data_IF_225217631509
#
_entry.id   IF_225217631509
#
_cell.length_a   1.000
_cell.length_b   1.000
_cell.length_c   1.000
_cell.angle_alpha   90.00
_cell.angle_beta   90.00
_cell.angle_gamma   90.00
#
_symmetry.space_group_name_H-M   'P 1'
#
loop_
_entity.id
_entity.type
_entity.pdbx_description
1 polymer ?
#
# COMPACT_ATOMS: atom_id res chain seq x y z
N UNK A 1 -3.50 -17.23 -6.09
CA UNK A 1 -2.85 -17.10 -4.59
C UNK A 1 -1.94 -16.01 -4.88
N UNK A 2 -1.20 -15.71 -5.73
CA UNK A 2 -0.48 -14.58 -6.13
C UNK A 2 -1.31 -13.15 -5.07
N UNK A 3 -2.29 -13.43 -5.38
CA UNK A 3 -3.40 -12.44 -4.74
C UNK A 3 -3.53 -12.36 -3.13
N UNK A 4 -2.82 -13.17 -2.74
CA UNK A 4 -3.21 -12.79 -0.89
C UNK A 4 -1.95 -12.76 -0.38
N UNK A 5 -1.01 -12.79 -0.85
CA UNK A 5 0.22 -12.58 -0.79
C UNK A 5 0.68 -10.67 -0.84
N UNK A 6 0.46 -10.54 -1.97
CA UNK A 6 0.63 -8.58 -2.18
C UNK A 6 -0.39 -7.98 -1.31
N UNK A 7 -1.89 -8.71 -1.34
CA UNK A 7 -2.81 -8.28 -0.24
C UNK A 7 -2.56 -7.95 1.23
N UNK A 8 -1.67 -9.15 1.67
CA UNK A 8 -1.66 -9.04 3.09
C UNK A 8 -0.33 -7.72 3.41
N UNK A 9 0.74 -7.72 2.47
CA UNK A 9 1.72 -6.48 2.16
C UNK A 9 0.77 -4.88 2.03
N UNK A 10 0.07 -5.12 0.88
CA UNK A 10 -1.08 -4.33 0.77
C UNK A 10 -2.00 -3.44 1.67
N UNK A 11 -2.64 -4.45 2.83
CA UNK A 11 -3.38 -4.11 3.86
C UNK A 11 -2.83 -3.90 5.28
N UNK A 12 -1.39 -3.61 5.66
CA UNK A 12 -0.38 -3.61 6.46
C UNK A 12 -0.35 -1.88 5.88
N UNK A 13 -0.11 -1.60 4.26
CA UNK A 13 -0.30 -0.21 4.29
C UNK A 13 -1.32 0.38 4.35
N UNK A 14 -2.14 -0.17 3.56
CA UNK A 14 -3.88 0.59 3.83
C UNK A 14 -4.35 1.07 5.08
N UNK A 15 -3.61 -0.04 5.92
CA UNK A 15 -4.43 0.22 7.10
C UNK A 15 -4.15 1.42 8.28
N UNK A 16 -3.09 1.80 7.73
CA UNK A 16 -2.86 3.54 7.98
C UNK A 16 -2.82 4.50 7.63
N UNK A 17 -4.14 4.78 7.97
CA UNK A 17 -4.63 5.89 7.18
C UNK A 17 -4.77 7.04 8.88
N UNK A 18 -3.52 7.87 8.81
CA UNK A 18 -3.82 8.86 9.95
C UNK A 18 -3.70 10.19 9.37
N UNK A 19 -4.40 11.00 10.44
CA UNK A 19 -4.96 12.59 10.07
C UNK A 19 -4.79 13.63 10.47
N UNK A 20 -4.15 15.06 10.09
CA UNK A 20 -3.52 16.30 10.56
C UNK A 20 -5.06 16.76 11.45
N UNK A 21 -4.37 18.12 12.19
CA UNK A 21 -4.45 19.50 12.64
C UNK A 21 -3.79 20.54 12.87
N UNK A 22 -3.29 21.88 12.73
CA UNK A 22 -2.63 23.03 13.27
C UNK A 22 -2.03 22.98 14.47
N UNK A 23 -0.87 24.18 14.25
CA UNK A 23 0.85 24.43 14.51
C UNK A 23 0.34 25.12 16.00
N UNK A 24 1.44 25.04 17.13
CA UNK A 24 2.39 25.55 18.08
C UNK A 24 3.50 25.35 18.02
N UNK A 25 4.53 25.90 18.42
CA UNK A 25 6.03 25.94 18.64
C UNK A 25 6.87 25.24 19.37
N UNK A 26 7.67 24.18 19.39
CA UNK A 26 9.41 24.17 20.07
C UNK A 26 9.40 22.40 20.01
N UNK A 27 11.04 22.59 19.44
CA UNK A 27 11.74 21.47 19.83
C UNK A 27 12.06 20.87 20.61
N UNK A 28 13.13 19.66 19.77
CA UNK A 28 13.29 18.16 20.17
C UNK A 28 12.53 17.04 19.50
N UNK A 29 12.51 16.38 18.91
CA UNK A 29 11.82 15.18 18.27
C UNK A 29 11.86 14.09 19.63
N UNK A 30 11.09 14.75 20.48
CA UNK A 30 10.35 13.62 21.77
C UNK A 30 9.22 12.91 21.47
N UNK A 31 9.05 11.75 21.78
CA UNK A 31 7.59 10.90 21.68
C UNK A 31 6.80 12.37 21.99
N UNK A 32 5.16 12.10 21.08
CA UNK A 32 4.33 12.71 21.02
C UNK A 32 3.86 13.21 22.41
N UNK A 33 3.51 14.31 23.06
CA UNK A 33 3.08 14.42 24.38
C UNK A 33 1.30 13.99 24.67
N UNK A 34 1.16 13.72 23.15
CA UNK A 34 -0.63 13.41 23.44
C UNK A 34 -0.96 12.67 22.35
N UNK A 35 -1.98 12.06 22.21
CA UNK A 35 -2.34 11.95 20.97
C UNK A 35 -2.93 12.24 19.65
N UNK A 36 -3.12 13.04 19.81
CA UNK A 36 -3.63 14.47 19.00
C UNK A 36 -2.34 15.27 18.23
N UNK A 37 -1.57 15.29 18.80
CA UNK A 37 -0.23 15.63 18.27
C UNK A 37 0.40 14.18 17.56
N UNK A 38 0.37 12.95 18.02
CA UNK A 38 0.86 12.13 17.35
C UNK A 38 0.18 11.72 15.95
N UNK A 39 -1.09 11.83 16.19
CA UNK A 39 -1.61 11.76 14.91
C UNK A 39 -1.43 12.84 13.67
N UNK A 40 -0.93 13.90 14.26
CA UNK A 40 -0.51 15.30 13.35
C UNK A 40 0.49 15.17 12.93
N UNK A 41 1.83 14.56 13.49
CA UNK A 41 2.81 14.10 13.12
C UNK A 41 2.66 12.95 12.54
N UNK A 42 2.21 12.22 12.25
CA UNK A 42 1.95 11.46 11.34
C UNK A 42 1.47 11.64 10.48
N UNK A 43 0.23 12.75 9.95
CA UNK A 43 0.24 13.47 8.77
C UNK A 43 0.92 14.36 8.36
N UNK A 44 1.23 15.28 8.92
CA UNK A 44 2.52 16.57 8.59
C UNK A 44 3.66 15.43 7.55
N UNK A 45 3.76 14.23 8.63
CA UNK A 45 5.11 13.31 8.12
C UNK A 45 4.65 12.79 6.55
N UNK A 46 3.50 11.96 6.42
CA UNK A 46 3.26 11.55 5.28
C UNK A 46 2.65 12.35 4.17
N UNK A 47 2.21 13.78 4.65
CA UNK A 47 2.04 14.81 3.62
C UNK A 47 3.47 15.41 3.12
N UNK A 48 4.19 15.02 3.70
CA UNK A 48 5.74 15.47 3.12
C UNK A 48 6.49 14.68 2.88
N UNK A 49 6.13 13.25 2.50
CA UNK A 49 6.23 11.98 1.92
C UNK A 49 8.06 11.40 3.15
N UNK A 50 7.48 11.74 3.94
CA UNK A 50 8.27 10.88 5.33
C UNK A 50 7.61 9.93 5.52
N UNK A 51 7.99 8.65 4.97
CA UNK A 51 7.56 7.53 5.30
C UNK A 51 7.97 6.62 6.93
N UNK A 52 8.93 7.03 7.02
CA UNK A 52 9.85 6.96 8.30
C UNK A 52 8.50 7.36 9.80
N UNK A 53 8.20 8.07 9.53
CA UNK A 53 6.94 8.59 10.41
C UNK A 53 5.79 7.57 10.73
N UNK A 54 5.70 6.81 10.04
CA UNK A 54 4.37 5.78 10.11
C UNK A 54 5.35 4.62 10.88
N UNK A 55 6.50 3.98 10.83
CA UNK A 55 6.99 2.91 11.37
C UNK A 55 7.83 3.61 12.65
N UNK A 56 7.64 5.42 13.22
CA UNK A 56 8.32 5.20 14.68
C UNK A 56 7.03 5.57 15.14
N UNK A 57 5.68 5.96 14.76
CA UNK A 57 4.53 5.52 15.26
C UNK A 57 4.46 4.37 15.99
N UNK A 58 5.28 3.11 16.05
CA UNK A 58 4.99 2.22 16.67
C UNK A 58 5.89 1.76 17.62
N UNK A 59 5.22 1.01 18.70
CA UNK A 59 6.36 0.49 19.84
C UNK A 59 7.02 -0.77 19.33
N UNK A 60 8.31 -0.92 19.99
CA UNK A 60 9.32 -1.38 19.35
C UNK A 60 8.75 -3.38 19.82
N UNK A 61 7.86 -3.73 20.26
CA UNK A 61 7.48 -4.96 20.05
C UNK A 61 6.37 -4.88 18.81
N UNK A 62 5.81 -4.12 18.59
CA UNK A 62 4.53 -3.94 17.34
C UNK A 62 5.77 -4.11 15.85
N UNK A 63 7.03 -3.34 16.38
CA UNK A 63 8.20 -3.11 14.61
C UNK A 63 8.40 -4.66 14.87
N UNK A 64 8.79 -5.06 15.64
CA UNK A 64 9.31 -6.45 15.86
C UNK A 64 8.35 -7.78 15.11
N UNK A 65 6.93 -7.79 15.36
CA UNK A 65 6.74 -8.51 14.93
C UNK A 65 5.99 -8.21 13.60
N UNK A 66 6.20 -7.30 13.06
CA UNK A 66 5.88 -6.70 11.92
C UNK A 66 7.53 -7.25 10.35
N UNK A 67 8.41 -6.63 11.16
CA UNK A 67 9.60 -7.75 10.56
C UNK A 67 9.53 -9.31 10.49
N UNK A 68 9.32 -9.31 11.43
CA UNK A 68 9.02 -11.24 11.94
C UNK A 68 8.21 -11.55 10.99
N UNK A 69 7.19 -11.30 10.74
CA UNK A 69 5.98 -11.52 9.85
C UNK A 69 6.39 -11.79 8.77
N UNK A 70 7.16 -10.37 8.18
CA UNK A 70 7.35 -10.33 6.80
C UNK A 70 8.94 -11.45 6.32
N UNK A 71 9.67 -11.80 7.33
CA UNK A 71 10.35 -12.62 7.24
C UNK A 71 10.42 -13.89 6.83
N UNK A 72 8.94 -14.45 7.70
CA UNK A 72 8.19 -15.33 7.45
C UNK A 72 7.64 -15.35 6.52
N UNK A 73 6.51 -14.52 6.29
CA UNK A 73 6.14 -14.78 4.76
C UNK A 73 7.22 -15.08 3.40
N UNK A 74 8.62 -14.21 4.02
CA UNK A 74 10.06 -14.74 2.95
C UNK A 74 10.29 -16.28 2.49
N UNK A 75 10.32 -16.90 3.80
CA UNK A 75 10.56 -18.00 4.19
C UNK A 75 9.33 -19.06 3.35
N UNK A 76 8.39 -19.03 3.20
CA UNK A 76 6.85 -19.48 2.65
C UNK A 76 7.01 -19.68 1.30
N UNK A 77 7.44 -18.31 0.59
CA UNK A 77 7.74 -17.97 -0.54
C UNK A 77 8.38 -18.82 -1.52
N UNK A 78 8.01 -18.99 -2.69
CA UNK A 78 9.22 -19.87 -4.02
C UNK A 78 9.51 -18.59 -4.55
N UNK A 79 10.73 -18.58 -4.71
CA UNK A 79 11.59 -17.48 -4.68
C UNK A 79 11.71 -17.46 -6.24
N UNK A 80 12.05 -18.23 -7.19
CA UNK A 80 11.38 -18.70 -8.61
C UNK A 80 10.31 -17.25 -8.61
N UNK A 81 9.11 -17.80 -8.46
CA UNK A 81 7.89 -16.73 -8.64
C UNK A 81 8.04 -15.75 -7.82
N UNK A 82 8.51 -15.55 -6.67
CA UNK A 82 8.73 -14.09 -6.53
C UNK A 82 9.81 -13.28 -7.71
N UNK A 83 10.99 -13.65 -7.53
CA UNK A 83 12.10 -12.88 -8.12
C UNK A 83 11.68 -12.49 -9.90
N UNK A 84 10.71 -13.46 -10.59
CA UNK A 84 10.26 -13.37 -11.62
C UNK A 84 9.04 -12.12 -11.74
N UNK A 85 8.45 -11.87 -10.49
CA UNK A 85 7.49 -10.96 -10.45
C UNK A 85 7.96 -9.45 -10.24
N UNK A 86 8.70 -9.09 -9.84
CA UNK A 86 10.00 -7.94 -9.77
C UNK A 86 10.80 -8.13 -11.40
N UNK A 87 11.43 -9.27 -11.87
CA UNK A 87 11.65 -8.94 -13.18
C UNK A 87 11.03 -8.49 -14.42
N UNK A 88 9.18 -8.39 -14.13
CA UNK A 88 8.21 -8.61 -14.80
C UNK A 88 7.78 -6.21 -14.20
N UNK A 89 7.83 -6.14 -13.58
CA UNK A 89 7.99 -5.15 -13.00
C UNK A 89 9.20 -4.15 -13.35
N UNK A 90 10.69 -4.70 -13.40
CA UNK A 90 11.75 -4.20 -14.68
C UNK A 90 11.44 -4.24 -15.90
N UNK A 91 11.13 -5.02 -16.41
CA UNK A 91 11.12 -5.03 -18.14
C UNK A 91 9.49 -4.33 -17.77
N UNK A 92 8.61 -4.08 -17.86
CA UNK A 92 7.72 -2.55 -17.83
C UNK A 92 8.40 -1.45 -17.79
N UNK A 93 9.20 -1.22 -16.37
CA UNK A 93 10.01 0.10 -16.53
C UNK A 93 10.56 0.13 -17.81
N UNK A 94 11.42 -0.80 -18.63
CA UNK A 94 12.23 -0.76 -19.99
C UNK A 94 11.00 -0.18 -21.00
N UNK A 95 10.01 -0.97 -21.30
CA UNK A 95 8.88 -0.73 -21.94
C UNK A 95 8.57 0.83 -22.22
N UNK A 96 7.90 1.08 -20.71
CA UNK A 96 7.89 2.32 -20.48
C UNK A 96 9.04 3.46 -21.04
N UNK A 97 10.17 3.32 -20.67
CA UNK A 97 10.87 4.27 -21.46
C UNK A 97 11.85 4.14 -22.87
N UNK A 98 11.44 2.91 -23.04
CA UNK A 98 12.37 2.85 -25.02
C UNK A 98 10.98 2.59 -25.41
N UNK A 99 9.58 2.62 -25.10
CA UNK A 99 8.49 2.80 -26.14
C UNK A 99 7.44 4.41 -25.59
N UNK A 100 8.18 4.80 -25.18
CA UNK A 100 7.16 6.34 -25.05
C UNK A 100 6.28 6.35 -25.49
N UNK A 101 7.08 6.50 -27.26
CA UNK A 101 6.43 6.99 -28.09
C UNK A 101 5.20 6.39 -28.65
N UNK A 102 5.67 5.05 -28.63
CA UNK A 102 4.10 4.12 -29.13
C UNK A 102 3.03 3.92 -27.76
N UNK A 103 3.46 3.91 -26.42
CA UNK A 103 2.38 4.39 -25.56
C UNK A 103 1.57 5.50 -25.89
N UNK A 104 1.87 6.82 -26.21
CA UNK A 104 1.74 7.84 -25.82
C UNK A 104 0.66 7.90 -27.32
N UNK A 105 0.92 7.06 -28.10
CA UNK A 105 0.25 7.10 -29.68
C UNK A 105 -0.75 5.63 -29.96
N UNK A 106 -0.77 5.13 -28.98
CA UNK A 106 -1.54 3.81 -29.08
C UNK A 106 -3.36 4.15 -28.94
N UNK A 107 -3.30 3.48 -29.77
CA UNK A 107 -5.12 3.90 -29.79
C UNK A 107 -6.10 2.78 -29.15
N UNK A 108 -5.35 2.44 -27.99
CA UNK A 108 -6.23 1.29 -27.35
C UNK A 108 -6.39 2.49 -25.96
N UNK A 109 -6.16 3.86 -25.63
CA UNK A 109 -6.99 5.09 -24.97
C UNK A 109 -7.38 5.87 -25.46
N UNK A 110 -7.92 6.78 -24.85
CA UNK A 110 -8.51 8.22 -25.24
C UNK A 110 -7.32 8.79 -26.14
N UNK A 111 -7.53 9.09 -27.30
CA UNK A 111 -6.45 10.08 -28.00
C UNK A 111 -6.51 11.08 -27.86
N UNK A 112 -7.32 12.00 -27.06
CA UNK A 112 -7.92 13.42 -27.14
C UNK A 112 -6.34 13.76 -26.44
N UNK A 113 -6.21 15.02 -27.38
CA UNK A 113 -4.69 15.89 -26.95
C UNK A 113 -4.42 16.05 -25.53
N UNK A 114 -5.50 16.10 -24.78
CA UNK A 114 -5.45 16.53 -23.38
C UNK A 114 -5.40 15.25 -22.60
N UNK A 115 -6.12 14.40 -22.95
CA UNK A 115 -5.21 12.78 -22.45
C UNK A 115 -3.50 12.03 -22.77
N UNK A 116 -3.26 12.57 -23.87
CA UNK A 116 -1.77 12.39 -24.39
C UNK A 116 -0.76 13.29 -23.57
N UNK A 117 -1.60 14.51 -23.46
CA UNK A 117 -0.09 15.29 -22.95
C UNK A 117 -0.67 15.10 -21.47
N UNK A 118 -1.58 14.65 -20.22
CA UNK A 118 -1.75 13.94 -19.11
C UNK A 118 -0.74 12.44 -19.00
N UNK A 119 -0.78 11.54 -20.40
CA UNK A 119 -0.17 10.74 -20.35
C UNK A 119 1.31 11.19 -20.25
N UNK A 120 1.85 11.62 -20.91
CA UNK A 120 3.31 12.24 -21.13
C UNK A 120 3.45 12.66 -19.79
N UNK A 121 3.17 13.85 -19.10
CA UNK A 121 3.39 14.09 -17.60
C UNK A 121 3.44 13.24 -16.61
N UNK A 122 2.59 11.93 -16.89
CA UNK A 122 2.51 11.06 -15.95
C UNK A 122 3.39 9.60 -16.25
N UNK A 123 3.81 9.61 -17.03
CA UNK A 123 4.69 8.19 -17.72
C UNK A 123 6.13 8.40 -17.04
N UNK A 124 6.91 9.63 -17.23
CA UNK A 124 8.65 9.74 -16.05
C UNK A 124 7.73 9.06 -14.46
N UNK A 125 6.98 9.60 -13.92
CA UNK A 125 6.37 9.14 -12.92
C UNK A 125 6.10 8.01 -12.39
N UNK A 126 5.36 6.92 -13.28
CA UNK A 126 5.05 5.74 -13.25
C UNK A 126 6.60 4.96 -13.24
N UNK A 127 7.36 5.81 -14.49
CA UNK A 127 8.74 4.86 -14.74
C UNK A 127 9.87 4.62 -12.78
N UNK A 128 9.58 6.20 -12.50
CA UNK A 128 9.88 6.89 -11.06
C UNK A 128 9.62 5.46 -9.83
N UNK A 129 8.36 5.71 -9.59
CA UNK A 129 7.75 4.93 -8.81
C UNK A 129 8.22 2.97 -8.86
N UNK A 130 7.99 2.27 -10.51
CA UNK A 130 8.71 1.38 -10.83
C UNK A 130 10.09 1.02 -10.79
N UNK A 131 10.89 1.83 -10.92
CA UNK A 131 11.91 1.84 -10.57
C UNK A 131 12.14 2.11 -8.67
N UNK A 132 12.01 2.95 -8.34
CA UNK A 132 11.60 2.39 -6.99
C UNK A 132 11.76 1.80 -6.35
N UNK A 133 10.96 0.47 -6.62
CA UNK A 133 9.80 -0.60 -6.32
C UNK A 133 11.33 -1.63 -6.78
N UNK A 134 11.78 -0.93 -8.07
CA UNK A 134 12.77 -2.68 -8.14
C UNK A 134 14.32 -1.83 -8.27
N UNK A 135 13.95 -1.05 -7.47
CA UNK A 135 15.89 -0.92 -6.17
C UNK A 135 15.72 -1.48 -4.85
N UNK A 136 14.23 -1.66 -4.75
CA UNK A 136 13.99 -1.67 -2.98
C UNK A 136 14.23 -3.08 -2.16
N UNK A 137 14.45 -2.52 -1.17
CA UNK A 137 14.78 -4.08 -0.19
C UNK A 137 13.60 -5.17 -0.25
N UNK A 138 13.00 -4.98 -1.49
CA UNK A 138 11.43 -5.98 -1.55
C UNK A 138 11.75 -6.93 -2.83
N UNK A 139 12.66 -6.78 -3.98
CA UNK A 139 13.00 -6.88 -4.74
C UNK A 139 13.37 -8.20 -5.62
N UNK A 140 13.68 -8.47 -4.55
CA UNK A 140 13.82 -10.16 -4.28
C UNK A 140 13.69 -11.22 -2.83
N UNK A 141 13.42 -12.59 -3.10
CA UNK A 141 13.13 -13.39 -1.62
C UNK A 141 14.01 -12.80 -0.88
N UNK A 142 15.36 -13.45 -1.04
CA UNK A 142 16.78 -12.54 -0.28
C UNK A 142 16.42 -11.59 0.54
N UNK A 143 16.42 -10.21 -0.42
CA UNK A 143 16.29 -8.89 0.44
C UNK A 143 15.00 -8.89 1.35
N UNK A 144 13.77 -9.78 0.99
CA UNK A 144 12.73 -9.36 2.09
C UNK A 144 13.01 -10.89 2.97
N UNK A 145 13.63 -11.52 3.12
CA UNK A 145 13.79 -12.54 3.95
C UNK A 145 14.81 -11.48 5.03
N UNK A 146 15.65 -10.58 4.89
CA UNK A 146 16.10 -9.50 5.26
C UNK A 146 15.02 -8.18 5.45
N UNK A 147 14.28 -8.16 5.46
CA UNK A 147 13.23 -7.12 5.52
C UNK A 147 13.94 -6.13 7.18
N UNK A 148 13.13 -4.73 6.95
CA UNK A 148 13.96 -4.34 7.98
C UNK A 148 12.52 -3.09 7.71
N UNK A 149 11.56 -2.55 8.66
CA UNK A 149 10.38 -2.09 8.25
C UNK A 149 11.21 -0.66 8.67
N UNK A 150 12.38 -0.33 9.53
CA UNK A 150 12.79 1.21 9.38
C UNK A 150 13.37 1.67 8.50
N UNK A 151 14.32 0.73 7.50
CA UNK A 151 15.06 1.04 6.30
C UNK A 151 14.10 1.28 4.95
N UNK A 152 12.87 0.12 5.14
CA UNK A 152 12.05 0.24 4.03
C UNK A 152 11.00 1.80 3.99
N UNK A 153 10.66 1.68 5.20
CA UNK A 153 9.88 2.66 5.43
C UNK A 153 10.34 4.57 5.29
N UNK A 154 11.75 4.46 5.79
CA UNK A 154 12.67 5.80 5.57
C UNK A 154 13.18 5.80 3.95
N UNK A 155 13.23 4.92 3.42
CA UNK A 155 13.33 4.55 1.96
C UNK A 155 12.57 4.37 0.66
N UNK A 156 12.32 3.58 0.93
CA UNK A 156 11.75 2.90 -0.22
C UNK A 156 9.72 3.55 0.28
N UNK A 157 9.30 3.55 1.14
CA UNK A 157 7.88 4.47 1.31
C UNK A 157 7.97 5.59 1.22
N UNK A 158 9.23 6.37 1.67
CA UNK A 158 8.96 7.68 1.36
C UNK A 158 9.50 8.24 -0.13
N UNK A 159 10.11 7.69 -0.87
CA UNK A 159 10.09 7.79 -2.13
C UNK A 159 8.75 7.39 -3.02
N UNK A 160 7.84 6.37 -2.49
CA UNK A 160 6.72 6.00 -3.07
C UNK A 160 5.67 7.24 -2.88
N UNK A 161 5.94 7.68 -1.85
CA UNK A 161 5.03 8.89 -1.37
C UNK A 161 5.52 9.54 -2.18
N UNK A 162 6.86 10.29 -2.71
CA UNK A 162 6.69 12.16 -3.40
C UNK A 162 5.93 11.75 -5.17
N UNK A 163 5.37 10.41 -5.31
CA UNK A 163 4.78 10.42 -6.83
C UNK A 163 3.51 10.23 -6.54
N UNK A 164 2.72 9.71 -5.46
CA UNK A 164 1.17 8.86 -5.34
C UNK A 164 0.29 9.73 -5.57
N UNK A 165 0.84 10.90 -5.44
CA UNK A 165 -0.34 12.52 -5.44
C UNK A 165 -0.37 12.71 -6.90
N UNK A 166 0.86 12.83 -7.72
CA UNK A 166 0.46 12.58 -9.27
C UNK A 166 -0.04 11.99 -10.24
N UNK A 167 -0.10 10.26 -9.70
CA UNK A 167 -0.72 9.54 -9.80
C UNK A 167 -2.44 9.01 -9.68
N UNK A 168 -2.97 9.80 -8.44
CA UNK A 168 -4.18 10.36 -7.90
C UNK A 168 -4.61 11.26 -9.10
N UNK A 169 -3.89 12.65 -9.06
CA UNK A 169 -4.77 13.59 -10.28
C UNK A 169 -4.83 12.98 -11.60
N UNK A 170 -3.92 12.19 -12.26
CA UNK A 170 -4.28 11.34 -13.17
C UNK A 170 -5.09 10.44 -13.52
N UNK A 171 -5.50 9.89 -12.36
CA UNK A 171 -6.89 8.83 -12.25
C UNK A 171 -7.89 9.84 -11.79
N UNK A 172 -8.06 10.93 -11.53
CA UNK A 172 -9.13 11.89 -11.44
C UNK A 172 -9.41 11.35 -10.21
N UNK A 173 -8.77 10.74 -9.21
CA UNK A 173 -9.10 10.60 -7.60
C UNK A 173 -8.40 11.60 -6.71
N UNK A 174 -9.18 11.56 -5.30
CA UNK A 174 -8.62 12.40 -4.62
C UNK A 174 -7.11 12.09 -4.31
N UNK A 175 -6.44 13.14 -4.15
CA UNK A 175 -4.59 12.74 -3.76
C UNK A 175 -4.62 12.58 -2.09
N UNK A 176 -3.61 11.78 -1.96
CA UNK A 176 -3.28 11.50 -0.86
C UNK A 176 -2.95 12.70 0.33
N UNK A 177 -2.63 13.67 -0.41
CA UNK A 177 -2.31 15.29 -0.15
C UNK A 177 -3.60 15.73 0.60
N UNK A 178 -4.02 15.84 -0.66
CA UNK A 178 -6.02 16.29 -0.48
C UNK A 178 -6.32 16.16 0.98
N UNK A 179 -6.24 14.41 0.92
CA UNK A 179 -7.58 13.95 2.08
C UNK A 179 -6.82 13.94 3.12
N UNK A 180 -5.39 13.86 3.38
CA UNK A 180 -4.48 14.18 4.79
C UNK A 180 -5.12 15.81 4.74
N UNK A 181 -5.24 17.03 3.78
CA UNK A 181 -4.95 18.41 4.36
C UNK A 181 -6.43 18.91 5.09
N UNK A 182 -7.75 17.57 4.83
CA UNK A 182 -8.96 17.74 4.90
C UNK A 182 -9.11 17.14 6.40
N UNK A 183 -7.93 17.00 7.27
CA UNK A 183 -8.67 16.36 8.38
C UNK A 183 -8.35 17.61 9.61
N UNK A 184 -9.46 17.19 9.95
CA UNK A 184 -9.57 18.49 11.52
C UNK A 184 -9.70 17.41 12.89
N UNK A 185 -8.77 17.77 13.80
CA UNK A 185 -9.12 17.26 14.67
C UNK A 185 -9.23 17.73 16.42
N UNK A 186 -10.46 18.21 16.81
CA UNK A 186 -11.42 18.93 16.83
C UNK A 186 -11.27 18.96 18.60
N UNK A 187 -11.32 18.07 19.41
CA UNK A 187 -10.53 17.80 20.74
C UNK A 187 -10.74 16.24 21.31
N UNK A 188 -9.83 16.60 22.33
CA UNK A 188 -9.78 15.13 23.05
C UNK A 188 -10.44 15.12 24.15
N UNK A 189 -11.16 14.00 24.43
CA UNK A 189 -12.38 13.84 25.36
C UNK A 189 -11.51 12.88 26.57
N UNK A 190 -11.92 12.86 27.57
CA UNK A 190 -11.53 11.12 28.73
C UNK A 190 -9.75 11.18 28.87
N UNK A 191 -9.00 12.21 29.09
CA UNK A 191 -7.41 12.42 29.07
C UNK A 191 -7.33 11.82 30.46
N UNK A 192 -6.89 10.49 30.77
CA UNK A 192 -6.30 9.64 31.55
C UNK A 192 -7.04 8.34 32.60
N UNK A 193 -8.15 8.48 31.82
CA UNK A 193 -8.93 7.36 31.73
C UNK A 193 -7.44 6.21 31.22
N UNK A 194 -7.91 4.80 32.41
CA UNK A 194 -6.78 3.66 32.24
C UNK A 194 -7.90 2.10 31.72
N UNK A 195 -6.97 2.05 30.65
CA UNK A 195 -7.57 0.62 30.35
C UNK A 195 -7.37 -0.19 31.54
N UNK A 196 -8.10 -2.06 31.17
CA UNK A 196 -7.69 -2.62 32.03
C UNK A 196 -5.88 -3.38 32.79
N UNK A 197 -5.63 -2.81 31.58
CA UNK A 197 -3.68 -3.06 31.82
C UNK A 197 -3.31 -1.82 32.56
N UNK A 198 -3.75 -0.72 32.45
CA UNK A 198 -3.18 0.46 33.33
C UNK A 198 -3.07 1.60 32.35
N UNK A 199 -2.93 1.29 30.83
CA UNK A 199 -2.45 2.26 29.73
C UNK A 199 -3.30 3.43 29.59
N UNK A 200 -2.90 4.62 29.32
CA UNK A 200 -3.53 5.52 29.48
C UNK A 200 -4.73 5.83 27.95
N UNK A 201 -6.01 5.92 28.09
CA UNK A 201 -6.82 6.28 26.89
C UNK A 201 -6.97 7.56 26.59
N UNK A 202 -7.12 8.13 25.65
CA UNK A 202 -8.03 9.35 25.21
C UNK A 202 -8.81 8.86 24.23
N UNK A 203 -9.79 9.89 23.90
CA UNK A 203 -10.69 10.08 22.68
C UNK A 203 -10.50 11.25 21.76
N UNK A 204 -10.38 10.72 20.49
CA UNK A 204 -10.32 12.00 19.57
C UNK A 204 -11.40 11.70 18.63
N UNK A 205 -12.50 12.86 18.28
CA UNK A 205 -13.18 13.50 17.41
C UNK A 205 -12.22 14.48 16.20
N UNK A 206 -12.66 13.58 15.16
CA UNK A 206 -11.94 13.62 14.04
C UNK A 206 -12.79 13.67 12.36
N UNK A 207 -12.47 14.49 11.70
CA UNK A 207 -13.22 14.57 10.35
C UNK A 207 -12.06 14.47 9.60
N UNK A 208 -12.83 14.08 8.06
CA UNK A 208 -11.64 14.19 6.80
C UNK A 208 -10.93 12.84 6.22
N UNK A 209 -10.55 12.31 7.08
CA UNK A 209 -9.95 10.97 6.97
C UNK A 209 -10.57 9.82 6.06
N UNK A 210 -11.71 9.56 6.48
CA UNK A 210 -12.43 8.56 6.24
C UNK A 210 -13.69 8.47 5.20
N UNK A 211 -14.14 9.56 6.04
CA UNK A 211 -15.57 10.33 6.02
C UNK A 211 -15.48 12.02 5.85
N UNK A 212 -16.04 12.80 5.70
CA UNK A 212 -16.56 13.96 6.12
C UNK A 212 -17.46 13.91 7.22
N UNK A 213 -17.83 13.23 7.75
CA UNK A 213 -18.52 13.02 9.21
C UNK A 213 -17.60 13.26 10.31
N UNK A 214 -17.84 13.75 11.54
CA UNK A 214 -17.09 13.40 12.30
C UNK A 214 -17.30 12.12 13.26
N UNK A 215 -16.05 11.52 12.71
CA UNK A 215 -15.44 9.93 13.92
C UNK A 215 -14.80 10.48 15.12
N UNK A 216 -15.47 9.58 15.75
CA UNK A 216 -15.11 9.23 17.35
C UNK A 216 -13.76 8.13 17.42
N UNK A 217 -12.74 8.55 17.55
CA UNK A 217 -11.86 7.26 17.87
C UNK A 217 -11.27 7.50 19.29
N UNK A 218 -11.34 5.80 19.95
CA UNK A 218 -10.25 5.56 21.06
C UNK A 218 -9.02 5.57 21.01
N UNK A 219 -7.94 6.12 21.84
CA UNK A 219 -6.57 5.67 21.65
C UNK A 219 -5.66 5.29 22.76
N UNK A 220 -5.04 4.64 22.68
CA UNK A 220 -4.13 4.05 23.83
C UNK A 220 -2.89 4.09 23.97
N UNK A 221 -2.23 4.82 24.80
CA UNK A 221 -0.74 5.29 25.38
C UNK A 221 0.04 3.52 25.48
N UNK A 222 0.92 3.49 24.57
CA UNK A 222 1.51 1.80 24.55
C UNK A 222 3.01 2.12 24.25
N UNK A 223 3.77 2.34 25.48
CA UNK A 223 4.87 2.40 25.69
C UNK A 223 5.47 3.63 24.76
N UNK A 224 5.11 4.44 25.29
CA UNK A 224 4.98 6.33 24.74
C UNK A 224 4.33 6.54 23.63
N UNK A 225 3.59 5.48 22.86
CA UNK A 225 3.31 5.93 21.85
C UNK A 225 1.77 5.97 21.31
N UNK A 226 1.27 6.62 21.03
CA UNK A 226 -0.70 6.44 20.59
C UNK A 226 -0.91 5.54 20.00
N UNK A 227 -2.07 4.89 19.56
CA UNK A 227 -2.24 4.07 18.86
C UNK A 227 -3.72 4.01 19.00
N UNK A 228 -4.57 3.54 17.78
CA UNK A 228 -6.09 3.25 18.27
C UNK A 228 -6.53 2.19 19.31
N UNK A 229 -6.95 2.38 19.85
CA UNK A 229 -7.42 1.66 20.92
C UNK A 229 -7.83 0.15 20.55
N UNK A 230 -8.85 -0.41 19.27
CA UNK A 230 -8.93 -0.87 18.85
C UNK A 230 -8.03 -2.02 17.77
N UNK A 231 -6.59 -1.37 17.86
CA UNK A 231 -5.67 -2.02 16.79
C UNK A 231 -5.17 -2.52 18.22
N UNK A 232 -4.77 -1.76 19.43
CA UNK A 232 -3.84 -2.40 20.67
C UNK A 232 -4.55 -3.26 21.47
N UNK A 233 -5.95 -4.20 21.15
CA UNK A 233 -6.74 -4.53 22.05
C UNK A 233 -7.07 -5.63 20.80
N UNK A 234 -6.54 -5.08 19.49
CA UNK A 234 -6.67 -6.88 18.25
C UNK A 234 -5.64 -7.20 17.84
N UNK A 235 -4.40 -6.27 17.73
CA UNK A 235 -3.20 -6.83 17.40
C UNK A 235 -2.57 -7.96 17.72
N UNK A 236 -2.72 -8.84 19.21
CA UNK A 236 -2.13 -9.98 19.23
C UNK A 236 -2.38 -11.14 18.17
N UNK A 237 -3.73 -11.16 18.42
CA UNK A 237 -4.85 -11.75 17.44
C UNK A 237 -5.04 -11.84 16.26
N UNK A 238 -5.06 -10.65 15.45
CA UNK A 238 -4.35 -10.19 14.34
C UNK A 238 -2.95 -11.26 14.03
N UNK A 239 -2.07 -10.73 14.32
CA UNK A 239 -1.08 -11.27 13.75
C UNK A 239 -0.84 -12.88 13.89
N UNK A 240 -1.53 -13.19 15.10
CA UNK A 240 -1.85 -15.05 15.36
C UNK A 240 -2.43 -15.25 14.18
N UNK A 241 -3.60 -14.58 13.92
CA UNK A 241 -4.51 -15.28 12.88
C UNK A 241 -3.61 -14.98 11.08
N UNK A 242 -2.69 -14.00 11.24
CA UNK A 242 -1.73 -13.40 9.82
C UNK A 242 -0.75 -14.63 9.75
N UNK A 243 -0.15 -14.83 10.74
CA UNK A 243 0.57 -16.52 10.91
C UNK A 243 0.22 -17.62 10.49
N UNK A 244 -0.88 -18.11 11.42
CA UNK A 244 -1.91 -19.13 11.29
C UNK A 244 -2.58 -19.28 9.38
N UNK A 245 -2.43 -18.22 8.78
CA UNK A 245 -2.88 -18.19 7.55
C UNK A 245 -1.58 -18.29 6.38
N UNK A 246 -0.36 -18.25 6.94
CA UNK A 246 0.93 -18.78 6.55
C UNK A 246 1.37 -19.84 7.05
N UNK A 247 1.17 -20.38 7.98
CA UNK A 247 1.76 -21.66 8.43
C UNK A 247 0.27 -22.61 7.47
N UNK A 248 -1.12 -22.21 7.59
CA UNK A 248 -1.93 -23.04 6.97
C UNK A 248 -1.76 -23.44 5.64
N UNK A 249 -0.90 -22.90 4.77
CA UNK A 249 -0.70 -22.54 3.49
C UNK A 249 -0.13 -24.20 3.09
N UNK A 250 -1.16 -24.93 2.23
CA UNK A 250 -1.15 -26.02 2.19
C UNK A 250 -0.03 -25.99 1.22
N UNK A 251 1.38 -27.24 1.81
CA UNK A 251 2.17 -27.51 1.07
C UNK A 251 2.27 -28.37 -0.57
N UNK A 252 1.27 -28.66 -0.38
CA UNK A 252 1.04 -29.05 -1.91
C UNK A 252 -0.03 -28.10 -2.44
N UNK A 253 -0.15 -27.11 -2.21
CA UNK A 253 -0.86 -26.21 -3.00
C UNK A 253 0.59 -25.15 -4.23
N UNK A 254 1.38 -24.86 -3.26
CA UNK A 254 2.84 -24.40 -4.23
C UNK A 254 2.94 -24.87 -5.29
N UNK A 255 3.52 -26.80 -5.06
CA UNK A 255 3.42 -27.19 -6.73
C UNK A 255 2.64 -27.00 -7.46
N UNK A 256 1.33 -27.17 -6.80
CA UNK A 256 0.05 -27.22 -7.92
C UNK A 256 0.09 -25.68 -8.45
N UNK A 257 0.22 -24.39 -7.65
CA UNK A 257 0.21 -23.27 -8.73
C UNK A 257 1.51 -22.26 -8.95
N UNK A 258 2.45 -22.89 -8.42
CA UNK A 258 3.64 -22.49 -9.43
C UNK A 258 3.55 -22.70 -10.96
N UNK A 259 3.46 -23.55 -11.88
CA UNK A 259 3.29 -24.18 -12.65
C UNK A 259 2.10 -23.04 -13.45
N UNK A 260 1.57 -22.73 -13.11
CA UNK A 260 0.57 -21.95 -13.36
C UNK A 260 0.66 -19.93 -13.55
N UNK A 261 1.56 -19.74 -12.42
CA UNK A 261 2.05 -18.63 -12.03
C UNK A 261 3.40 -18.05 -13.10
N UNK A 262 3.88 -19.48 -13.56
CA UNK A 262 4.88 -19.21 -14.15
C UNK A 262 5.06 -19.20 -15.88
N UNK A 263 3.68 -20.12 -15.91
CA UNK A 263 3.25 -20.11 -17.37
C UNK A 263 2.33 -18.60 -17.86
N UNK A 264 2.20 -17.98 -16.49
CA UNK A 264 1.18 -16.73 -16.77
C UNK A 264 2.59 -15.48 -16.98
N UNK A 265 3.72 -15.47 -15.82
CA UNK A 265 4.79 -14.92 -16.40
C UNK A 265 5.49 -14.98 -17.79
N UNK A 266 5.59 -15.93 -17.80
CA UNK A 266 6.33 -16.44 -19.53
C UNK A 266 5.48 -15.19 -20.84
N UNK A 267 4.24 -15.95 -20.74
CA UNK A 267 3.40 -14.88 -21.24
C UNK A 267 3.26 -12.93 -21.49
N UNK A 268 3.60 -12.62 -20.10
CA UNK A 268 3.76 -11.34 -19.82
C UNK A 268 5.32 -11.05 -20.78
N UNK A 269 6.07 -11.63 -20.16
CA UNK A 269 7.23 -11.58 -20.33
C UNK A 269 7.17 -11.72 -22.25
N UNK A 270 6.40 -12.66 -23.09
CA UNK A 270 6.65 -12.62 -24.47
C UNK A 270 5.55 -11.91 -25.15
N UNK A 271 4.49 -10.94 -24.25
CA UNK A 271 4.29 -9.50 -24.93
C UNK A 271 5.00 -8.19 -24.82
N UNK A 272 5.84 -8.19 -23.41
CA UNK A 272 6.90 -7.15 -23.08
C UNK A 272 8.24 -7.26 -24.02
N UNK A 273 8.47 -8.28 -24.07
CA UNK A 273 9.58 -8.46 -25.43
C UNK A 273 9.02 -8.24 -26.91
N UNK A 274 8.25 -8.37 -27.28
CA UNK A 274 7.15 -8.37 -28.41
C UNK A 274 7.13 -6.17 -28.29
N UNK A 275 6.65 -5.78 -27.02
CA UNK A 275 6.64 -4.33 -27.09
C UNK A 275 8.27 -3.47 -26.88
N UNK A 276 8.77 -4.43 -26.55
CA UNK A 276 10.18 -3.65 -26.76
C UNK A 276 11.23 -3.40 -27.81
N UNK A 277 10.76 -4.67 -28.35
CA UNK A 277 10.89 -5.03 -29.78
C UNK A 277 9.75 -4.46 -30.98
N UNK A 278 9.20 -3.69 -30.71
CA UNK A 278 8.31 -3.02 -31.90
C UNK A 278 9.03 -2.50 -32.57
N UNK A 279 8.78 -2.13 -33.94
CA UNK A 279 9.31 -0.73 -34.55
C UNK A 279 8.43 -0.09 -35.04
N UNK A 280 7.37 -0.55 -34.72
CA UNK A 280 5.94 0.36 -35.55
C UNK A 280 5.00 0.64 -34.57
N UNK A 281 4.20 1.41 -34.26
CA UNK A 281 2.89 1.33 -33.94
C UNK A 281 2.28 0.29 -33.66
N UNK A 282 1.45 -0.36 -34.99
CA UNK A 282 0.93 -1.43 -35.20
C UNK A 282 1.71 -2.29 -34.32
N UNK A 283 2.93 -3.15 -34.29
CA UNK A 283 3.17 -4.30 -33.99
C UNK A 283 3.14 -3.79 -32.23
N UNK A 284 3.05 -2.46 -31.61
CA UNK A 284 3.69 -2.13 -30.25
C UNK A 284 1.56 -2.60 -30.24
N UNK A 285 0.74 -1.98 -30.64
CA UNK A 285 -1.22 -2.08 -30.03
C UNK A 285 -0.82 -3.50 -30.16
N UNK A 286 -0.54 -4.00 -30.69
CA UNK A 286 -0.88 -6.02 -31.23
C UNK A 286 -0.47 -6.40 -29.79
N UNK A 287 0.79 -5.67 -29.26
CA UNK A 287 1.23 -6.97 -27.84
C UNK A 287 0.85 -6.10 -26.82
N UNK A 288 0.18 -4.77 -26.82
CA UNK A 288 -0.57 -4.21 -26.12
C UNK A 288 -2.18 -4.26 -25.58
N UNK A 289 -2.73 -4.82 -27.00
CA UNK A 289 -4.27 -5.40 -27.18
C UNK A 289 -3.61 -6.87 -26.02
N UNK A 290 -2.50 -7.84 -26.78
CA UNK A 290 -2.53 -9.23 -25.84
C UNK A 290 -2.40 -8.78 -24.13
N UNK A 291 -2.14 -7.81 -23.75
CA UNK A 291 -1.93 -7.16 -21.96
C UNK A 291 -3.30 -7.40 -21.23
N UNK A 292 -4.47 -6.92 -22.18
CA UNK A 292 -6.19 -6.28 -21.72
C UNK A 292 -6.91 -7.63 -21.11
N UNK A 293 -6.25 -8.77 -21.37
CA UNK A 293 -7.56 -9.78 -21.14
C UNK A 293 -6.63 -10.26 -19.72
N UNK A 294 -5.42 -10.47 -20.08
CA UNK A 294 -4.49 -10.90 -17.92
C UNK A 294 -4.69 -10.01 -17.62
N UNK A 295 -4.62 -8.32 -17.49
CA UNK A 295 -4.95 -7.66 -16.82
C UNK A 295 -6.63 -7.28 -16.36
N UNK A 296 -7.43 -7.71 -17.21
CA UNK A 296 -8.88 -7.39 -16.49
C UNK A 296 -9.02 -8.77 -15.92
N UNK A 297 -8.23 -10.22 -16.23
CA UNK A 297 -8.60 -11.12 -15.13
C UNK A 297 -7.91 -10.69 -13.70
N UNK A 298 -7.17 -10.13 -14.03
CA UNK A 298 -6.17 -9.41 -12.65
C UNK A 298 -7.54 -8.66 -11.93
N UNK A 299 -7.98 -7.64 -12.38
CA UNK A 299 -8.83 -6.33 -11.61
C UNK A 299 -10.13 -6.98 -11.42
N UNK A 300 -11.10 -7.86 -12.06
CA UNK A 300 -12.30 -8.70 -11.97
C UNK A 300 -12.12 -9.70 -10.52
N UNK A 301 -11.20 -10.03 -9.79
CA UNK A 301 -10.55 -10.46 -8.48
C UNK A 301 -10.29 -9.57 -7.43
N UNK A 302 -10.14 -8.41 -7.78
CA UNK A 302 -9.84 -7.57 -6.37
C UNK A 302 -11.40 -6.94 -6.49
N UNK A 303 -12.53 -6.54 -7.23
CA UNK A 303 -13.61 -6.20 -6.73
C UNK A 303 -14.26 -7.32 -5.96
N UNK A 304 -13.99 -9.00 -5.77
CA UNK A 304 -14.73 -9.60 -5.01
C UNK A 304 -13.99 -9.78 -3.73
N UNK A 305 -12.78 -9.25 -3.23
CA UNK A 305 -11.73 -9.13 -2.20
C UNK A 305 -12.12 -8.16 -1.40
N UNK A 306 -12.24 -6.62 -2.12
CA UNK A 306 -12.34 -5.39 -1.70
C UNK A 306 -14.07 -5.58 -0.38
N UNK A 307 -15.04 -6.43 -0.82
CA UNK A 307 -16.37 -7.02 -0.22
C UNK A 307 -15.96 -7.87 0.57
N UNK A 308 -14.78 -8.30 0.61
CA UNK A 308 -15.11 -9.45 1.94
C UNK A 308 -14.06 -9.36 3.03
N UNK A 309 -13.37 -7.52 2.95
CA UNK A 309 -12.16 -7.02 3.72
C UNK A 309 -13.10 -5.86 4.71
N UNK A 310 -13.79 -5.30 4.33
CA UNK A 310 -14.47 -4.45 4.74
C UNK A 310 -15.54 -5.09 6.01
N UNK A 311 -15.68 -4.48 7.34
CA UNK A 311 -17.06 -5.15 7.86
C UNK A 311 -18.19 -4.23 6.80
N UNK A 312 -18.51 -5.35 6.79
CA UNK A 312 -19.96 -5.39 6.70
C UNK A 312 -20.63 -4.10 7.52
N UNK A 313 -21.12 -2.88 7.14
CA UNK A 313 -21.46 -1.69 8.52
C UNK A 313 -23.13 -2.52 8.73
N UNK A 314 -22.37 -2.20 10.74
CA UNK A 314 -23.74 -3.13 11.26
C UNK A 314 -24.94 -1.92 11.60
N UNK A 315 -25.81 -2.58 10.51
CA UNK A 315 -27.06 -1.99 10.44
C UNK A 315 -27.83 -2.20 8.94
N UNK A 316 -27.06 -3.03 8.16
CA UNK A 316 -27.78 -3.19 7.04
C UNK A 316 -29.15 -4.66 7.08
N UNK A 317 -30.30 -3.97 7.65
CA UNK A 317 -31.24 -4.84 7.74
C UNK A 317 -31.55 -5.23 6.64
N UNK A 318 -31.88 -6.89 6.86
CA UNK A 318 -32.16 -8.02 5.38
C UNK A 318 -33.47 -6.91 4.56
N UNK A 319 -33.29 -6.64 3.06
CA UNK A 319 -34.50 -6.30 3.20
C UNK A 319 -35.81 -7.23 2.75
N UNK A 320 -36.88 -7.30 3.21
CA UNK A 320 -37.68 -8.61 3.37
C UNK A 320 -38.77 -8.67 2.27
N UNK A 321 -38.98 -10.01 1.48
CA UNK A 321 -39.00 -10.54 0.80
C UNK A 321 -39.90 -9.66 -0.98
#
# INVERSE_FOLDING_TARGET
MTKQWAIACASLIASFNVATAEYADTGDAGEPASAAEAVKQLVDGLGNAQGEVLWQAFPANYQADINHFVRSFAGQMDAEAYDEMFRLLARLEVVIAEQETFILNSKLGDQSAERKKQLAELLPRVRRLLHTLNQSELTSLEKLAEFDGATVSAGTLSLLLQDIDALAEFLGIESLSERLAKVKVQSASNTNAKDPAGNTLTTLTMTGLLSDSAQTISFTQLDGHWLPSKMVAGWQQEFKNAHGHLETMPEEMVPLMKPRIMISFRMFNGLFNNMEAASSQEKFDKSARGLLVPLRNLTKVRETFILCTLPKPAGAAPAKP
#
